data_IF_165715560923
#
_entry.id   IF_165715560923
#
_cell.length_a   1.000
_cell.length_b   1.000
_cell.length_c   1.000
_cell.angle_alpha   90.00
_cell.angle_beta   90.00
_cell.angle_gamma   90.00
#
_symmetry.space_group_name_H-M   'P 1'
#
loop_
_entity.id
_entity.type
_entity.pdbx_description
1 polymer ?
#
# COMPACT_ATOMS: atom_id res chain seq x y z
N UNK A 1 -7.22 -19.26 1.56
CA UNK A 1 -7.78 -17.88 1.88
C UNK A 1 -6.72 -16.85 2.04
N UNK A 2 -6.59 -15.75 1.54
CA UNK A 2 -5.80 -14.64 1.55
C UNK A 2 -5.68 -14.15 3.21
N UNK A 3 -5.12 -13.93 4.02
CA UNK A 3 -4.92 -13.56 5.64
C UNK A 3 -4.17 -12.37 5.46
N UNK A 4 -4.59 -11.00 5.40
CA UNK A 4 -3.80 -9.98 6.00
C UNK A 4 -4.26 -9.04 7.25
N UNK A 5 -3.50 -8.20 7.57
CA UNK A 5 -3.67 -7.13 8.73
C UNK A 5 -4.64 -5.93 7.89
N UNK A 6 -4.74 -4.97 8.14
CA UNK A 6 -5.18 -3.83 7.99
C UNK A 6 -4.59 -3.18 7.05
N UNK A 7 -3.01 -2.86 6.88
CA UNK A 7 -2.64 -2.33 6.16
C UNK A 7 -2.33 -2.98 4.73
N UNK A 8 -2.18 -4.71 4.74
CA UNK A 8 -1.95 -5.33 3.42
C UNK A 8 -3.22 -5.09 2.89
N UNK A 9 -4.37 -5.32 3.29
CA UNK A 9 -5.43 -5.13 2.31
C UNK A 9 -5.51 -3.75 2.38
N UNK A 10 -5.28 -2.17 3.12
CA UNK A 10 -5.59 -1.12 2.22
C UNK A 10 -4.58 -1.01 1.43
N UNK A 11 -3.46 -1.93 0.84
CA UNK A 11 -3.01 -1.74 -0.40
C UNK A 11 -3.60 -2.45 -1.57
N UNK A 12 -4.62 -3.24 -1.67
CA UNK A 12 -5.25 -3.47 -2.60
C UNK A 12 -6.83 -2.50 -2.75
N UNK A 13 -7.53 -1.86 -1.41
CA UNK A 13 -7.69 -0.92 -1.63
C UNK A 13 -7.38 0.31 -2.51
N UNK A 14 -5.81 0.78 -2.32
CA UNK A 14 -5.46 1.72 -3.21
C UNK A 14 -5.13 1.30 -4.71
N UNK A 15 -4.95 -0.06 -5.02
CA UNK A 15 -4.97 -0.54 -6.25
C UNK A 15 -6.61 -0.33 -6.60
N UNK A 16 -7.37 -0.74 -6.14
CA UNK A 16 -9.27 -0.30 -6.47
C UNK A 16 -9.15 0.56 -6.61
N UNK A 17 -8.93 1.53 -6.07
CA UNK A 17 -9.59 3.08 -5.80
C UNK A 17 -8.60 3.67 -6.97
N UNK A 18 -7.43 3.55 -7.37
CA UNK A 18 -6.95 3.75 -8.51
C UNK A 18 -7.10 3.56 -9.53
N UNK A 19 -7.28 1.90 -10.02
CA UNK A 19 -8.07 1.83 -11.31
C UNK A 19 -9.98 2.16 -11.60
N UNK A 20 -10.45 2.63 -10.22
CA UNK A 20 -11.61 2.91 -10.72
C UNK A 20 -11.77 4.65 -11.19
N UNK A 21 -10.44 5.45 -10.25
CA UNK A 21 -10.79 7.05 -10.59
C UNK A 21 -9.64 7.42 -11.75
N UNK A 22 -9.01 6.75 -11.64
CA UNK A 22 -7.64 6.71 -12.76
C UNK A 22 -6.96 8.10 -12.77
N UNK A 23 -6.53 8.16 -11.54
CA UNK A 23 -6.16 9.53 -11.20
C UNK A 23 -5.02 9.31 -9.81
N UNK A 24 -4.55 9.98 -9.26
CA UNK A 24 -3.82 10.36 -8.23
C UNK A 24 -3.90 11.80 -8.24
N UNK A 25 -4.87 12.40 -6.76
CA UNK A 25 -5.05 13.58 -6.44
C UNK A 25 -3.94 14.17 -5.53
N UNK A 26 -3.17 14.95 -5.96
CA UNK A 26 -2.31 15.78 -5.25
C UNK A 26 -2.74 16.62 -3.78
N UNK A 27 -2.13 16.06 -2.65
CA UNK A 27 -2.50 16.59 -1.59
C UNK A 27 -1.30 17.66 -0.89
N UNK A 28 -1.78 18.51 -0.11
CA UNK A 28 -0.57 19.15 1.26
C UNK A 28 -0.06 18.30 2.09
N UNK A 29 0.35 18.39 2.84
CA UNK A 29 0.98 17.18 4.06
C UNK A 29 -0.13 17.50 5.26
N UNK A 30 -1.17 18.32 5.23
CA UNK A 30 -2.29 17.83 6.15
C UNK A 30 -3.42 16.82 5.53
N UNK A 31 -3.10 16.23 4.16
CA UNK A 31 -4.11 15.69 3.42
C UNK A 31 -5.01 16.32 2.96
N UNK A 32 -4.81 17.56 2.96
CA UNK A 32 -6.40 18.37 1.77
C UNK A 32 -6.03 18.40 0.34
N UNK A 33 -7.15 18.14 -0.61
CA UNK A 33 -6.48 17.95 -2.26
C UNK A 33 -6.24 19.57 -2.12
N UNK A 34 -5.48 20.07 -3.36
CA UNK A 34 -4.84 21.30 -3.53
C UNK A 34 -5.87 22.24 -4.22
N UNK A 35 -6.30 23.43 -3.80
CA UNK A 35 -7.39 24.20 -4.54
C UNK A 35 -7.79 24.26 -6.32
N UNK A 36 -6.18 23.92 -6.41
CA UNK A 36 -6.32 23.86 -8.49
C UNK A 36 -6.99 22.73 -8.58
N UNK A 37 -7.08 21.33 -8.16
CA UNK A 37 -6.96 20.16 -8.04
C UNK A 37 -6.03 19.20 -8.90
N UNK A 38 -5.23 19.61 -8.72
CA UNK A 38 -3.61 19.04 -8.89
C UNK A 38 -3.87 17.57 -9.38
N UNK A 39 -3.61 17.17 -10.34
CA UNK A 39 -3.77 15.90 -10.01
C UNK A 39 -3.16 15.12 -10.96
N UNK A 40 -2.54 13.49 -11.17
CA UNK A 40 -1.90 13.26 -12.18
C UNK A 40 -2.47 11.79 -12.61
N UNK A 41 -3.06 11.64 -14.10
CA UNK A 41 -3.27 10.56 -14.84
C UNK A 41 -2.87 9.69 -14.69
N UNK A 42 -3.52 8.09 -14.27
CA UNK A 42 -3.06 7.14 -14.25
C UNK A 42 -3.36 6.24 -15.83
N UNK A 43 -2.76 5.92 -16.31
CA UNK A 43 -2.59 5.14 -17.66
C UNK A 43 -2.57 3.70 -17.51
N UNK A 44 -1.56 3.44 -17.10
CA UNK A 44 -1.63 2.00 -16.06
C UNK A 44 -1.34 1.62 -15.34
N UNK A 45 -1.70 0.40 -14.52
CA UNK A 45 -1.23 -0.06 -12.91
C UNK A 45 -0.37 -1.54 -13.79
N UNK A 46 1.01 -1.70 -12.66
CA UNK A 46 1.93 -2.60 -13.32
C UNK A 46 1.79 -3.73 -12.31
N UNK A 47 1.56 -4.97 -12.03
CA UNK A 47 1.68 -5.38 -10.95
C UNK A 47 2.52 -6.84 -11.50
N UNK A 48 3.36 -7.33 -10.26
CA UNK A 48 4.36 -8.42 -10.28
C UNK A 48 3.95 -8.91 -8.86
N UNK A 49 3.51 -10.54 -9.14
CA UNK A 49 3.31 -10.97 -7.53
C UNK A 49 4.40 -11.99 -8.14
N UNK A 50 4.86 -12.89 -6.72
CA UNK A 50 5.98 -14.43 -7.02
C UNK A 50 5.21 -15.37 -7.53
N UNK A 51 6.02 -15.48 -9.02
CA UNK A 51 5.98 -17.01 -9.50
C UNK A 51 4.95 -16.95 -10.61
N UNK A 52 4.00 -15.47 -10.66
CA UNK A 52 3.27 -15.03 -11.50
C UNK A 52 3.66 -14.24 -12.62
N UNK A 53 3.02 -14.22 -13.89
CA UNK A 53 3.38 -13.18 -14.96
C UNK A 53 3.24 -11.43 -14.56
N UNK A 54 4.19 -10.79 -15.00
CA UNK A 54 4.05 -9.31 -14.69
C UNK A 54 2.38 -9.51 -15.15
N UNK A 55 1.47 -8.63 -14.95
CA UNK A 55 0.45 -7.96 -15.04
C UNK A 55 0.07 -6.59 -15.47
N UNK A 56 -0.63 -6.40 -16.25
CA UNK A 56 -0.91 -4.50 -16.92
C UNK A 56 -2.75 -4.66 -16.85
N UNK A 57 -2.81 -3.62 -15.61
CA UNK A 57 -4.19 -2.95 -15.91
C UNK A 57 -4.60 -1.30 -16.44
N UNK A 58 -4.96 -1.79 -17.94
CA UNK A 58 -5.09 -0.35 -18.44
C UNK A 58 -6.19 0.53 -18.14
N UNK A 59 -6.05 1.57 -17.09
CA UNK A 59 -6.97 2.64 -16.78
C UNK A 59 -7.94 3.19 -17.68
N UNK A 60 -8.74 2.59 -18.69
CA UNK A 60 -9.44 2.87 -19.86
C UNK A 60 -11.15 2.62 -19.21
N UNK A 61 -12.00 2.53 -19.96
CA UNK A 61 -13.79 2.09 -19.22
C UNK A 61 -13.60 0.97 -20.46
N UNK A 62 -14.42 -0.02 -20.19
CA UNK A 62 -13.69 -1.19 -19.25
C UNK A 62 -12.22 -0.82 -19.01
N UNK A 63 -11.40 -1.41 -17.77
CA UNK A 63 -10.57 -1.58 -17.50
C UNK A 63 -10.14 -2.81 -17.76
N UNK A 64 -9.16 -2.76 -18.64
CA UNK A 64 -8.17 -3.84 -19.47
C UNK A 64 -7.33 -4.63 -18.48
N UNK A 65 -7.50 -6.11 -18.42
CA UNK A 65 -6.29 -6.70 -18.01
C UNK A 65 -5.31 -7.60 -18.38
N UNK A 66 -4.12 -7.90 -18.34
CA UNK A 66 -3.53 -8.47 -19.95
C UNK A 66 -2.07 -8.81 -18.99
N UNK A 67 -1.81 -9.94 -19.51
CA UNK A 67 0.13 -10.34 -19.06
C UNK A 67 0.92 -9.75 -20.06
N UNK A 68 1.58 -9.85 -19.69
CA UNK A 68 3.03 -8.95 -20.59
C UNK A 68 3.29 -9.68 -21.38
N UNK A 69 2.43 -10.92 -21.82
CA UNK A 69 2.82 -12.10 -23.53
C UNK A 69 1.45 -11.57 -24.11
N UNK A 70 0.34 -10.20 -23.90
CA UNK A 70 -0.75 -9.94 -24.48
C UNK A 70 -1.90 -10.68 -24.16
N UNK A 71 -1.26 -11.46 -23.71
CA UNK A 71 -3.21 -12.78 -23.23
C UNK A 71 -4.04 -11.82 -21.81
N UNK A 72 -5.47 -11.41 -22.51
CA UNK A 72 -6.16 -11.04 -21.84
C UNK A 72 -6.80 -12.02 -20.38
N UNK A 73 -6.65 -11.40 -19.12
CA UNK A 73 -6.96 -12.22 -18.18
C UNK A 73 -8.58 -11.16 -18.37
N UNK A 74 -8.91 -10.45 -18.16
CA UNK A 74 -10.44 -9.60 -17.28
C UNK A 74 -10.44 -8.69 -18.54
N UNK A 75 -11.73 -8.05 -18.12
CA UNK A 75 -12.59 -6.78 -18.46
C UNK A 75 -13.77 -6.24 -17.74
N UNK A 76 -13.32 -5.15 -16.81
CA UNK A 76 -14.16 -4.72 -15.64
C UNK A 76 -14.50 -2.99 -15.85
N UNK A 77 -15.53 -2.98 -15.79
CA UNK A 77 -16.25 -1.89 -15.86
C UNK A 77 -15.58 -0.77 -14.46
N UNK A 78 -15.36 0.77 -14.63
CA UNK A 78 -14.78 1.08 -13.50
C UNK A 78 -15.95 1.44 -12.44
N UNK A 79 -17.13 1.49 -12.68
CA UNK A 79 -18.30 1.32 -11.75
C UNK A 79 -18.09 -0.08 -10.84
N UNK A 80 -17.89 -0.71 -11.63
CA UNK A 80 -17.90 -2.31 -10.72
C UNK A 80 -16.48 -2.32 -9.71
N UNK A 81 -15.00 -1.87 -10.29
CA UNK A 81 -13.77 -1.37 -9.62
C UNK A 81 -14.35 -0.20 -8.36
N UNK A 82 -15.06 0.57 -8.78
CA UNK A 82 -15.55 1.32 -7.64
C UNK A 82 -15.84 1.27 -6.50
N UNK A 83 -16.97 -0.14 -7.00
CA UNK A 83 -17.80 -0.76 -5.52
C UNK A 83 -17.48 -1.99 -5.38
N UNK A 84 -16.63 -2.45 -5.66
CA UNK A 84 -15.67 -3.51 -4.96
C UNK A 84 -14.41 -2.63 -4.15
N UNK A 85 -14.10 -1.41 -4.66
CA UNK A 85 -13.42 -0.79 -3.64
C UNK A 85 -14.09 -0.22 -2.37
N UNK A 86 -15.21 0.20 -2.87
CA UNK A 86 -15.90 0.88 -1.33
C UNK A 86 -16.27 -0.50 -0.52
N UNK A 87 -16.62 -1.93 -1.23
CA UNK A 87 -17.03 -2.69 -0.59
C UNK A 87 -15.80 -3.73 0.61
N UNK A 88 -14.00 -3.42 -0.34
CA UNK A 88 -13.34 -3.73 0.55
C UNK A 88 -13.02 -2.40 1.92
N UNK A 89 -13.20 -1.44 1.54
CA UNK A 89 -12.69 -0.18 2.59
C UNK A 89 -13.99 -0.53 3.79
N UNK A 90 -15.32 -0.36 3.47
CA UNK A 90 -15.98 -0.99 4.91
C UNK A 90 -15.68 -2.27 5.56
N UNK A 91 -15.19 -3.29 4.56
CA UNK A 91 -14.47 -4.59 5.48
C UNK A 91 -13.38 -4.45 6.57
N UNK A 92 -12.97 -3.21 6.02
CA UNK A 92 -11.38 -2.32 6.54
C UNK A 92 -11.71 -1.90 7.86
N UNK A 93 -12.41 -1.00 7.17
CA UNK A 93 -12.96 -0.22 8.40
C UNK A 93 -13.72 -0.07 9.67
N UNK A 94 -14.62 -1.43 9.56
CA UNK A 94 -15.86 -1.97 10.16
C UNK A 94 -15.06 -2.77 11.42
N UNK A 95 -14.02 -3.18 11.39
CA UNK A 95 -12.91 -4.03 12.34
C UNK A 95 -12.30 -3.37 13.34
N UNK A 96 -12.99 -4.52 14.62
CA UNK A 96 -11.93 -3.67 15.64
C UNK A 96 -10.17 -2.81 15.76
N UNK A 97 -9.85 -1.95 16.26
CA UNK A 97 -8.77 -1.70 16.07
C UNK A 97 -8.02 -2.51 17.04
N UNK A 98 -6.59 -2.75 16.24
CA UNK A 98 -5.90 -4.03 16.86
C UNK A 98 -5.71 -5.36 16.22
N UNK A 99 -6.73 -5.59 15.51
CA UNK A 99 -7.18 -7.00 14.70
C UNK A 99 -5.69 -7.31 14.16
N UNK A 100 -5.60 -8.12 14.87
CA UNK A 100 -3.90 -8.99 14.28
C UNK A 100 -4.05 -8.82 12.32
N UNK A 101 -4.40 -10.33 12.17
CA UNK A 101 -5.19 -10.37 10.38
C UNK A 101 -6.37 -10.91 10.17
N UNK A 102 -6.62 -10.80 9.12
CA UNK A 102 -8.31 -11.29 8.75
C UNK A 102 -8.50 -11.37 7.24
N UNK A 103 -9.76 -12.40 7.15
CA UNK A 103 -9.93 -12.34 5.74
C UNK A 103 -11.00 -11.92 5.41
N UNK A 104 -11.18 -11.79 3.87
CA UNK A 104 -11.98 -10.90 3.20
C UNK A 104 -12.32 -11.77 1.90
N UNK A 105 -13.38 -13.01 2.29
CA UNK A 105 -13.42 -14.26 0.92
C UNK A 105 -13.61 -13.68 -0.67
N UNK A 106 -15.19 -12.85 -0.67
CA UNK A 106 -15.37 -11.72 -1.21
C UNK A 106 -14.43 -11.18 -2.13
N UNK A 107 -14.09 -10.36 -1.25
CA UNK A 107 -13.05 -9.50 -2.09
C UNK A 107 -11.92 -10.32 -3.05
N UNK A 108 -11.30 -11.80 -1.72
CA UNK A 108 -10.48 -12.39 -2.77
C UNK A 108 -10.74 -13.04 -4.05
N UNK A 109 -11.87 -13.61 -3.64
CA UNK A 109 -12.97 -14.29 -5.23
C UNK A 109 -12.56 -13.01 -6.38
N UNK A 110 -13.14 -11.86 -6.31
CA UNK A 110 -12.60 -10.66 -7.12
C UNK A 110 -11.30 -10.48 -7.73
N UNK A 111 -10.74 -10.05 -6.26
CA UNK A 111 -9.25 -9.74 -6.78
C UNK A 111 -9.02 -11.60 -7.92
N UNK A 112 -8.89 -12.67 -7.60
CA UNK A 112 -8.37 -13.52 -8.25
C UNK A 112 -9.14 -13.51 -9.77
N UNK A 113 -10.77 -13.21 -9.70
CA UNK A 113 -10.95 -12.62 -11.20
C UNK A 113 -10.28 -11.60 -12.15
N UNK A 114 -9.66 -11.02 -11.43
CA UNK A 114 -8.94 -10.15 -12.31
C UNK A 114 -7.05 -10.21 -12.08
N UNK A 115 -7.20 -10.96 -12.03
CA UNK A 115 -5.38 -11.76 -12.42
C UNK A 115 -4.50 -11.52 -10.51
N UNK A 116 -5.33 -11.14 -9.71
CA UNK A 116 -4.74 -10.21 -8.26
C UNK A 116 -4.46 -11.81 -7.22
N UNK A 117 -3.69 -12.54 -6.84
CA UNK A 117 -3.10 -13.63 -6.19
C UNK A 117 -2.81 -13.12 -4.87
N UNK A 118 -2.09 -12.52 -4.86
CA UNK A 118 -1.21 -11.90 -3.19
C UNK A 118 -1.82 -10.18 -2.87
N UNK A 119 -1.93 -10.46 -1.38
CA UNK A 119 -2.13 -8.75 -1.01
C UNK A 119 -1.21 -7.50 -0.95
N UNK A 120 0.05 -8.04 -1.04
CA UNK A 120 0.92 -6.94 -1.38
C UNK A 120 2.18 -7.48 -2.28
N UNK A 121 2.69 -6.38 -2.95
CA UNK A 121 4.25 -6.44 -3.83
C UNK A 121 5.07 -7.54 -2.94
N UNK A 122 6.02 -7.94 -3.73
CA UNK A 122 6.64 -9.38 -3.34
C UNK A 122 7.93 -8.03 -2.56
N UNK A 123 8.64 -8.93 -1.48
CA UNK A 123 9.33 -8.40 -0.39
C UNK A 123 10.85 -7.37 -1.13
N UNK A 124 10.98 -8.03 -1.98
CA UNK A 124 12.41 -7.92 -2.87
C UNK A 124 12.28 -6.22 -3.66
N UNK A 125 10.56 -6.23 -3.84
CA UNK A 125 10.65 -4.71 -4.78
C UNK A 125 10.32 -3.68 -3.55
N UNK A 126 10.57 -2.45 -4.42
CA UNK A 126 10.59 -1.07 -2.81
C UNK A 126 9.79 -0.52 -2.89
N UNK A 127 8.72 -0.82 -4.42
CA UNK A 127 7.51 -0.01 -3.89
C UNK A 127 6.52 -0.90 -3.79
N UNK A 128 5.37 -0.53 -3.44
CA UNK A 128 4.15 -1.16 -3.16
C UNK A 128 2.89 -1.26 -4.13
N UNK A 129 3.51 -0.23 -5.31
CA UNK A 129 2.67 -0.31 -6.33
C UNK A 129 3.19 0.55 -7.80
N UNK A 130 3.43 0.28 -8.67
CA UNK A 130 3.98 0.80 -10.27
C UNK A 130 2.63 0.93 -11.08
N UNK A 131 2.70 2.17 -11.21
CA UNK A 131 1.98 3.13 -11.93
C UNK A 131 2.44 3.94 -13.13
N UNK A 132 1.73 3.73 -14.27
CA UNK A 132 2.66 4.35 -15.42
C UNK A 132 1.40 5.66 -15.46
N UNK A 133 2.40 7.04 -15.26
CA UNK A 133 1.06 8.12 -15.02
C UNK A 133 1.51 9.07 -16.15
N UNK A 134 0.35 9.77 -16.66
CA UNK A 134 0.55 10.88 -17.96
C UNK A 134 1.00 11.95 -16.96
N UNK A 135 2.05 12.78 -16.91
CA UNK A 135 2.65 14.29 -16.53
C UNK A 135 2.03 15.26 -17.39
N UNK A 136 0.98 15.70 -17.06
CA UNK A 136 0.49 16.97 -18.11
C UNK A 136 1.40 18.47 -18.50
N UNK A 137 2.57 18.19 -17.16
CA UNK A 137 3.37 19.63 -17.03
C UNK A 137 4.93 19.25 -18.26
N UNK A 138 5.07 18.05 -18.52
CA UNK A 138 6.26 17.33 -19.60
C UNK A 138 5.92 17.32 -20.60
N UNK A 139 4.62 16.94 -20.42
CA UNK A 139 4.22 15.64 -21.57
C UNK A 139 4.25 14.44 -22.06
N UNK A 140 4.86 13.97 -20.93
CA UNK A 140 5.64 12.30 -21.09
C UNK A 140 4.79 11.20 -20.06
N UNK A 141 5.06 9.93 -20.45
CA UNK A 141 4.38 9.24 -19.91
C UNK A 141 5.19 8.42 -18.68
N UNK A 142 5.57 8.70 -17.62
CA UNK A 142 7.00 7.94 -16.83
C UNK A 142 6.21 6.64 -16.31
N UNK A 143 7.30 5.60 -15.80
CA UNK A 143 6.53 4.33 -14.95
C UNK A 143 7.64 4.80 -13.72
N UNK A 144 6.70 4.88 -12.49
CA UNK A 144 6.92 5.04 -11.40
C UNK A 144 6.54 4.17 -10.33
N UNK A 145 7.13 3.87 -9.61
CA UNK A 145 7.43 2.80 -8.40
C UNK A 145 6.53 3.82 -7.35
N UNK A 146 5.51 3.86 -6.27
CA UNK A 146 4.85 4.49 -5.27
C UNK A 146 4.66 3.60 -3.83
N UNK A 147 4.80 4.22 -2.82
CA UNK A 147 4.60 3.80 -1.87
C UNK A 147 3.21 3.87 -0.82
N UNK A 148 2.67 3.08 -0.87
CA UNK A 148 1.12 3.24 -0.23
C UNK A 148 1.66 3.23 1.40
N UNK A 149 1.01 4.46 2.48
CA UNK A 149 0.65 4.84 3.62
C UNK A 149 -1.07 4.72 3.82
N UNK A 150 -1.28 3.88 4.63
CA UNK A 150 -2.55 3.57 4.95
C UNK A 150 -2.79 4.25 6.55
N UNK A 151 -3.66 5.55 7.08
CA UNK A 151 -3.96 5.50 8.39
C UNK A 151 -4.79 4.58 8.78
N UNK A 152 -5.85 3.61 8.05
CA UNK A 152 -6.61 2.72 8.53
C UNK A 152 -5.93 1.53 10.08
N UNK A 153 -5.27 1.67 9.83
CA UNK A 153 -4.61 1.04 10.68
C UNK A 153 -3.28 1.52 12.22
N UNK A 154 -2.48 0.79 12.44
CA UNK A 154 -1.61 1.35 12.67
C UNK A 154 -0.65 2.93 12.53
N UNK A 155 -0.25 4.58 13.05
CA UNK A 155 0.44 5.28 12.43
C UNK A 155 1.12 4.74 11.12
N UNK A 156 1.45 5.41 10.48
CA UNK A 156 2.13 5.17 8.79
C UNK A 156 3.31 5.50 9.21
N UNK A 157 4.56 4.82 9.40
CA UNK A 157 5.68 4.70 9.55
C UNK A 157 6.74 5.40 8.22
N UNK A 158 7.39 6.65 8.50
CA UNK A 158 8.02 7.41 7.35
C UNK A 158 9.38 6.35 6.40
N UNK A 159 9.77 5.54 7.52
CA UNK A 159 10.85 5.26 7.93
C UNK A 159 10.99 3.77 8.30
N UNK A 160 11.20 2.46 7.28
CA UNK A 160 11.41 1.55 8.11
C UNK A 160 12.39 1.04 8.62
N UNK A 161 12.58 0.30 10.15
CA UNK A 161 13.75 -0.15 10.56
C UNK A 161 14.48 -1.06 9.91
N UNK A 162 16.00 -0.28 8.87
CA UNK A 162 16.77 -1.71 8.60
C UNK A 162 17.84 -0.82 8.65
N UNK A 163 19.33 -1.79 8.01
CA UNK A 163 20.76 -1.11 8.40
C UNK A 163 20.83 -0.27 7.69
N UNK A 164 20.43 0.36 6.94
CA UNK A 164 21.06 1.56 6.48
C UNK A 164 20.18 3.09 7.70
N UNK A 165 19.23 2.34 8.16
CA UNK A 165 18.36 3.66 9.06
C UNK A 165 18.48 3.68 10.65
N UNK A 166 19.61 3.13 10.88
CA UNK A 166 20.13 2.50 12.15
C UNK A 166 20.94 4.02 12.20
N UNK A 167 20.36 4.34 13.68
CA UNK A 167 21.39 5.34 14.42
C UNK A 167 22.46 4.77 15.53
N UNK A 168 23.47 5.09 15.61
CA UNK A 168 24.13 4.89 17.13
C UNK A 168 23.99 6.24 18.12
N UNK A 169 23.79 6.08 18.94
CA UNK A 169 23.78 7.14 20.04
C UNK A 169 24.88 6.47 21.19
N UNK A 170 25.30 7.55 21.76
CA UNK A 170 26.35 7.79 22.84
C UNK A 170 25.71 8.61 24.16
N UNK A 171 25.64 7.58 24.94
CA UNK A 171 24.66 8.01 26.47
C UNK A 171 26.14 8.61 27.21
N UNK A 172 25.97 9.80 27.15
CA UNK A 172 26.98 10.40 28.00
C UNK A 172 26.58 10.96 28.98
N UNK A 173 27.64 10.61 30.10
CA UNK A 173 27.12 10.35 31.62
C UNK A 173 26.35 9.22 32.10
N UNK A 174 26.30 7.90 30.96
CA UNK A 174 25.86 6.57 31.65
C UNK A 174 26.90 6.06 32.76
N UNK A 175 26.61 5.61 33.97
CA UNK A 175 27.40 4.89 34.89
C UNK A 175 27.18 3.60 34.64
N UNK A 176 27.80 2.47 34.84
CA UNK A 176 27.69 1.15 35.22
C UNK A 176 26.38 0.96 35.72
N UNK A 177 26.24 1.67 37.06
CA UNK A 177 25.25 0.93 38.18
C UNK A 177 24.00 1.34 36.92
N UNK A 178 24.05 2.70 36.44
CA UNK A 178 22.78 2.85 36.18
C UNK A 178 22.56 2.29 34.69
N UNK A 179 23.32 1.77 33.96
CA UNK A 179 23.26 0.56 32.88
C UNK A 179 22.48 -0.24 33.03
N UNK A 180 23.16 -1.02 34.67
CA UNK A 180 22.88 -2.18 35.17
C UNK A 180 21.50 -2.21 35.85
N UNK A 181 21.36 -0.98 36.62
CA UNK A 181 19.46 -0.49 37.24
C UNK A 181 18.29 -0.31 35.65
N UNK A 182 19.13 -0.32 34.79
CA UNK A 182 17.68 -0.02 33.51
C UNK A 182 18.13 -1.70 33.01
N UNK A 183 18.95 -2.44 32.77
CA UNK A 183 18.91 -3.33 32.00
C UNK A 183 18.46 -4.51 33.11
N UNK A 184 18.40 -4.47 34.74
CA UNK A 184 17.42 -5.10 35.75
C UNK A 184 16.10 -5.14 35.28
N UNK A 185 15.52 -4.13 34.35
CA UNK A 185 14.05 -3.96 33.87
C UNK A 185 13.70 -5.05 33.65
N UNK A 186 12.64 -5.84 33.82
CA UNK A 186 11.80 -7.05 32.79
C UNK A 186 10.78 -6.45 32.03
N UNK A 187 10.31 -5.00 31.54
CA UNK A 187 9.54 -4.86 30.87
C UNK A 187 9.56 -4.20 29.59
N UNK A 188 9.18 -4.09 28.71
CA UNK A 188 9.15 -3.85 27.14
C UNK A 188 9.47 -1.97 27.26
N UNK A 189 9.03 -1.57 28.23
CA UNK A 189 9.73 -0.15 28.17
C UNK A 189 10.10 0.46 29.25
N UNK A 190 11.76 -0.65 29.71
CA UNK A 190 12.62 -0.39 30.32
C UNK A 190 13.21 1.28 31.09
N UNK A 191 13.34 2.26 29.76
CA UNK A 191 12.88 3.25 30.33
C UNK A 191 12.40 4.17 31.14
N UNK A 192 10.65 4.12 30.31
CA UNK A 192 9.70 4.76 31.17
C UNK A 192 9.12 4.27 32.33
N UNK A 193 9.43 2.64 32.72
CA UNK A 193 9.48 2.00 33.58
C UNK A 193 10.15 1.91 34.82
N UNK A 194 11.62 3.12 34.57
CA UNK A 194 12.29 3.15 35.91
C UNK A 194 12.28 3.94 37.11
#
# INVERSE_FOLDING_TARGET
MLRGNKGEWSEIYALFSILSEGKLVAADANLNAFADGASLTVLRVLRKEKDQPLISFYVNDPIEVTTDEGERIASVSRERMAQEARTLFYGIVDLPHGSATFELPETEEFMRSIGVHALKAPSSDKSDIVLQIHDSHSGIDPVCGWSIKSELGNPPTLLNAGKTTNFTFEIIGCTDDLMDSVNSIDTRFKVRDR
#
